data_IF_620326788458
#
_entry.id   IF_620326788458
#
_cell.length_a   1.000
_cell.length_b   1.000
_cell.length_c   1.000
_cell.angle_alpha   90.00
_cell.angle_beta   90.00
_cell.angle_gamma   90.00
#
_symmetry.space_group_name_H-M   'P 1'
#
loop_
_entity.id
_entity.type
_entity.pdbx_description
1 polymer ?
#
# COMPACT_ATOMS: atom_id res chain seq x y z
N UNK A 1 -22.36 -12.86 2.58
CA UNK A 1 -21.39 -11.84 3.41
C UNK A 1 -19.74 -12.00 2.76
N UNK A 2 -19.33 -11.23 2.23
CA UNK A 2 -18.09 -11.10 1.38
C UNK A 2 -17.09 -10.36 2.46
N UNK A 3 -16.21 -10.77 2.71
CA UNK A 3 -14.79 -10.17 3.29
C UNK A 3 -13.77 -10.21 2.28
N UNK A 4 -13.43 -9.32 1.64
CA UNK A 4 -12.45 -9.34 0.31
C UNK A 4 -11.57 -8.57 0.76
N UNK A 5 -10.04 -8.64 0.93
CA UNK A 5 -8.79 -7.76 1.04
C UNK A 5 -8.02 -8.06 -0.63
N UNK A 6 -7.76 -6.59 -0.96
CA UNK A 6 -7.05 -6.41 -1.62
C UNK A 6 -5.86 -5.94 -1.50
N UNK A 7 -4.59 -6.87 -1.48
CA UNK A 7 -3.09 -6.32 -1.31
C UNK A 7 -2.49 -6.56 -2.25
N UNK A 8 -0.90 -5.75 -2.16
CA UNK A 8 0.02 -6.08 -2.87
C UNK A 8 0.79 -7.29 -2.93
N UNK A 9 1.18 -7.83 -4.13
CA UNK A 9 1.94 -9.24 -4.35
C UNK A 9 3.32 -8.51 -3.96
N UNK A 10 4.01 -7.71 -4.62
CA UNK A 10 5.08 -7.46 -4.98
C UNK A 10 6.07 -6.59 -3.71
N UNK A 11 6.27 -5.47 -4.80
CA UNK A 11 7.26 -4.41 -3.33
C UNK A 11 6.10 -2.90 -3.67
N UNK A 12 4.96 -3.20 -4.14
CA UNK A 12 3.98 -2.20 -3.83
C UNK A 12 3.56 -1.52 -5.14
N UNK A 13 2.95 -0.68 -5.43
CA UNK A 13 3.15 0.43 -6.75
C UNK A 13 2.10 -0.23 -7.81
N UNK A 14 1.01 -1.57 -7.63
CA UNK A 14 0.90 -2.63 -8.54
C UNK A 14 -0.56 -1.97 -8.83
N UNK A 15 -1.17 -0.73 -8.57
CA UNK A 15 -1.98 -0.13 -9.31
C UNK A 15 -3.22 -0.93 -8.20
N UNK A 16 -3.48 -0.84 -6.89
CA UNK A 16 -3.84 -1.80 -5.79
C UNK A 16 -5.19 -0.76 -5.86
N UNK A 17 -5.42 0.84 -5.92
CA UNK A 17 -6.05 1.95 -5.47
C UNK A 17 -7.11 1.90 -7.04
N UNK A 18 -6.66 1.71 -7.88
CA UNK A 18 -7.87 1.42 -8.97
C UNK A 18 -8.82 0.01 -8.86
N UNK A 19 -8.07 -0.68 -8.42
CA UNK A 19 -8.69 -2.36 -8.11
C UNK A 19 -9.58 -1.99 -6.73
N UNK A 20 -9.13 -1.09 -5.91
CA UNK A 20 -10.29 -1.02 -4.19
C UNK A 20 -11.25 -0.41 -5.31
N UNK A 21 -10.87 0.89 -5.93
CA UNK A 21 -12.15 1.99 -6.34
C UNK A 21 -13.13 0.80 -7.86
N UNK A 22 -12.25 -0.05 -7.87
CA UNK A 22 -13.43 -0.77 -9.26
C UNK A 22 -14.15 -1.63 -8.37
N UNK A 23 -13.78 -1.97 -7.46
CA UNK A 23 -14.38 -3.40 -6.16
C UNK A 23 -15.12 -2.81 -5.21
N UNK A 24 -15.23 -1.41 -4.86
CA UNK A 24 -15.97 -0.55 -3.74
C UNK A 24 -17.59 -0.73 -4.17
N UNK A 25 -17.66 -0.63 -5.21
CA UNK A 25 -19.19 -0.42 -5.97
C UNK A 25 -20.03 -1.92 -5.52
N UNK A 26 -19.45 -3.26 -5.21
CA UNK A 26 -20.12 -4.17 -4.66
C UNK A 26 -19.51 -4.66 -3.17
N UNK A 27 -19.09 -3.28 -2.62
CA UNK A 27 -19.45 -3.81 -1.26
C UNK A 27 -19.63 -2.48 -0.44
N UNK A 28 -20.34 -3.17 0.62
CA UNK A 28 -20.83 -1.56 2.01
C UNK A 28 -19.97 -1.01 2.56
N UNK A 29 -18.80 -1.52 2.79
CA UNK A 29 -17.67 -0.75 3.70
C UNK A 29 -16.22 -1.23 2.97
N UNK A 30 -15.46 0.10 2.71
CA UNK A 30 -14.23 -0.22 2.47
C UNK A 30 -13.12 0.19 3.82
N UNK A 31 -12.50 -0.57 4.30
CA UNK A 31 -11.32 -0.44 5.66
C UNK A 31 -9.93 -0.50 5.19
N UNK A 32 -9.46 0.41 5.20
CA UNK A 32 -7.69 0.74 5.32
C UNK A 32 -7.70 0.07 7.15
N UNK A 33 -6.35 -0.86 6.77
CA UNK A 33 -6.08 -1.61 7.56
C UNK A 33 -4.51 -1.69 8.75
N UNK A 34 -3.86 -0.88 7.69
CA UNK A 34 -2.33 -0.75 8.15
C UNK A 34 -1.77 0.53 7.15
N UNK A 35 -0.41 1.09 7.47
CA UNK A 35 0.03 1.47 6.67
C UNK A 35 0.08 3.34 7.16
N UNK A 36 -0.10 3.83 6.80
CA UNK A 36 -0.12 5.57 6.65
C UNK A 36 0.21 6.32 5.51
N UNK A 37 0.53 7.58 5.67
CA UNK A 37 0.73 8.40 4.71
C UNK A 37 2.13 8.11 3.45
N UNK A 38 2.99 7.13 3.76
CA UNK A 38 4.21 6.82 3.38
C UNK A 38 3.54 6.46 1.78
N UNK A 39 3.00 5.63 1.74
CA UNK A 39 2.41 5.25 -0.05
C UNK A 39 0.97 6.17 -0.34
N UNK A 40 0.95 6.65 -1.74
CA UNK A 40 -0.13 6.99 -2.41
C UNK A 40 -0.84 5.96 -3.30
N UNK A 41 -1.49 6.30 -3.81
CA UNK A 41 -2.38 5.57 -4.96
C UNK A 41 -3.28 6.49 -5.35
N UNK A 42 -3.07 6.41 -7.17
CA UNK A 42 -3.65 7.26 -8.07
C UNK A 42 -5.03 6.71 -8.46
N UNK A 43 -6.32 7.50 -8.22
CA UNK A 43 -7.45 6.53 -8.36
C UNK A 43 -8.17 7.80 -9.77
N UNK A 44 -8.53 7.28 -10.90
CA UNK A 44 -8.80 8.12 -11.85
C UNK A 44 -10.50 7.35 -12.44
N UNK A 45 -11.33 8.66 -12.13
CA UNK A 45 -12.80 8.14 -12.36
C UNK A 45 -13.43 9.76 -12.58
N UNK A 46 -14.88 9.57 -12.95
CA UNK A 46 -15.55 10.41 -14.01
C UNK A 46 -15.27 12.34 -12.99
N UNK A 47 -14.91 12.09 -11.72
CA UNK A 47 -14.84 13.22 -11.05
C UNK A 47 -13.28 14.18 -11.10
N UNK A 48 -12.58 13.26 -11.49
CA UNK A 48 -11.00 13.74 -12.07
C UNK A 48 -9.65 12.89 -11.39
N UNK A 49 -8.70 12.88 -11.78
CA UNK A 49 -7.08 12.11 -10.59
C UNK A 49 -6.91 12.76 -9.44
N UNK A 50 -7.29 11.71 -8.72
CA UNK A 50 -6.97 11.83 -7.12
C UNK A 50 -6.06 11.49 -7.21
N UNK A 51 -5.13 11.33 -5.73
CA UNK A 51 -3.79 11.04 -5.01
C UNK A 51 -4.51 10.76 -3.81
N UNK A 52 -4.76 9.86 -3.15
CA UNK A 52 -5.07 9.27 -1.81
C UNK A 52 -3.79 8.68 -1.12
N UNK A 53 -3.96 8.78 0.22
CA UNK A 53 -2.45 8.40 0.98
C UNK A 53 -2.81 7.85 2.03
N UNK A 54 -4.05 8.53 2.85
CA UNK A 54 -5.08 7.76 4.09
C UNK A 54 -6.35 7.74 3.68
N UNK A 55 -6.94 8.48 2.94
CA UNK A 55 -8.51 7.91 3.01
C UNK A 55 -8.32 6.52 1.78
N UNK A 56 -9.61 5.81 2.30
CA UNK A 56 -9.88 4.69 1.43
C UNK A 56 -10.46 4.72 0.29
N UNK A 57 -10.12 4.22 -1.18
CA UNK A 57 -10.79 4.44 -2.22
C UNK A 57 -12.04 4.39 -2.33
N UNK A 58 -12.65 4.00 -1.52
CA UNK A 58 -14.31 3.76 -1.61
C UNK A 58 -14.87 5.48 -1.21
N UNK A 59 -14.09 6.36 -1.10
CA UNK A 59 -15.17 7.77 -0.49
C UNK A 59 -15.56 8.08 -1.84
N UNK A 60 -15.30 7.93 -3.22
CA UNK A 60 -16.33 8.12 -4.28
C UNK A 60 -16.95 7.20 -4.61
N UNK A 61 -17.31 6.10 -3.77
CA UNK A 61 -19.12 5.66 -3.71
C UNK A 61 -20.25 5.75 -3.28
N UNK A 62 -20.99 6.45 -3.43
CA UNK A 62 -22.11 6.38 -3.20
C UNK A 62 -22.70 5.69 -1.94
N UNK A 63 -23.27 5.70 -0.89
CA UNK A 63 -23.20 4.59 0.28
C UNK A 63 -22.50 3.60 0.54
N UNK A 64 -21.05 3.66 0.55
CA UNK A 64 -19.80 3.01 1.21
C UNK A 64 -19.69 3.73 2.13
N UNK A 65 -19.52 2.86 3.38
CA UNK A 65 -18.99 3.39 4.25
C UNK A 65 -17.43 3.19 4.79
N UNK A 66 -16.57 4.80 4.37
CA UNK A 66 -15.01 4.01 4.86
C UNK A 66 -14.59 4.54 6.34
N UNK A 67 -13.41 3.62 6.37
CA UNK A 67 -12.61 3.55 8.17
C UNK A 67 -11.50 3.50 7.73
N UNK A 68 -10.76 4.07 8.37
CA UNK A 68 -9.42 4.01 9.05
C UNK A 68 -9.58 2.95 10.24
N UNK A 69 -8.90 2.01 9.90
CA UNK A 69 -8.88 0.90 11.13
C UNK A 69 -7.96 1.53 11.99
N UNK A 70 -7.68 0.56 13.10
CA UNK A 70 -6.75 1.16 14.49
C UNK A 70 -5.51 0.43 13.91
N UNK A 71 -5.25 -0.03 13.14
CA UNK A 71 -3.66 -0.93 12.24
C UNK A 71 -2.87 0.59 11.54
N UNK A 72 -3.23 1.75 11.70
CA UNK A 72 -3.39 2.95 10.37
C UNK A 72 -2.33 4.02 11.09
N UNK A 73 -1.52 4.44 10.97
CA UNK A 73 -0.60 5.29 11.29
C UNK A 73 -1.61 6.15 10.58
N UNK A 74 -1.96 7.79 12.23
CA UNK A 74 -2.97 8.06 11.54
C UNK A 74 -2.45 9.79 11.76
N UNK A 75 -2.54 10.54 10.46
CA UNK A 75 -1.62 11.49 10.14
C UNK A 75 -2.49 12.49 10.36
N UNK A 76 -3.08 13.26 11.17
CA UNK A 76 -4.36 13.91 11.29
C UNK A 76 -4.18 14.96 10.12
N UNK A 77 -3.03 15.89 9.93
CA UNK A 77 -2.55 16.53 9.26
C UNK A 77 -2.90 16.33 7.92
N UNK A 78 -2.35 15.17 7.39
CA UNK A 78 -2.48 14.75 6.23
C UNK A 78 -4.00 14.41 5.81
N UNK A 79 -4.53 13.61 6.42
CA UNK A 79 -6.14 12.88 6.59
C UNK A 79 -6.80 14.79 6.53
N UNK A 80 -6.61 15.59 6.86
CA UNK A 80 -7.50 16.65 6.93
C UNK A 80 -7.68 17.51 5.58
N UNK A 81 -5.85 17.57 5.34
CA UNK A 81 -5.38 18.18 3.83
C UNK A 81 -6.15 17.04 2.52
N UNK A 82 -6.29 15.70 2.99
CA UNK A 82 -7.19 14.80 1.73
C UNK A 82 -8.69 15.00 1.54
N UNK A 83 -9.01 15.31 3.01
CA UNK A 83 -10.91 15.49 2.92
C UNK A 83 -11.16 17.01 2.83
N UNK A 84 -10.39 18.06 2.48
CA UNK A 84 -10.55 19.58 1.83
C UNK A 84 -10.24 19.12 0.58
N UNK A 85 -9.30 18.39 -0.06
CA UNK A 85 -9.09 18.35 -1.26
C UNK A 85 -10.24 17.38 -1.96
N UNK A 86 -11.13 16.84 -1.57
CA UNK A 86 -11.99 15.98 -2.26
C UNK A 86 -13.33 16.84 -1.96
N UNK A 87 -13.60 17.37 -0.69
CA UNK A 87 -14.96 18.13 -0.71
C UNK A 87 -14.82 19.41 -1.71
N UNK A 88 -13.02 20.30 -2.10
CA UNK A 88 -12.85 21.04 -2.67
C UNK A 88 -13.64 20.56 -4.19
N UNK A 89 -13.39 19.47 -4.78
CA UNK A 89 -13.52 18.98 -5.85
C UNK A 89 -14.73 18.50 -5.68
N UNK A 90 -15.94 18.31 -5.14
CA UNK A 90 -17.39 18.05 -4.94
C UNK A 90 -17.38 16.39 -4.37
N UNK A 91 -16.68 15.91 -4.22
CA UNK A 91 -16.58 14.41 -3.21
C UNK A 91 -16.82 14.85 -1.57
N UNK A 92 -17.94 14.21 -1.43
CA UNK A 92 -18.64 14.87 -0.35
C UNK A 92 -18.06 13.58 1.11
N UNK A 93 -17.22 14.30 1.89
CA UNK A 93 -16.61 13.24 2.82
C UNK A 93 -17.22 14.04 4.56
N UNK A 94 -17.51 12.93 5.31
CA UNK A 94 -17.63 14.03 6.49
C UNK A 94 -17.96 12.20 7.08
N UNK A 95 -18.52 12.38 8.62
CA UNK A 95 -19.18 11.31 9.54
C UNK A 95 -19.98 10.44 9.06
N UNK A 96 -20.85 10.82 8.25
CA UNK A 96 -21.77 10.03 7.75
C UNK A 96 -20.90 8.80 6.80
N UNK A 97 -20.17 9.11 5.86
CA UNK A 97 -19.65 8.16 5.47
C UNK A 97 -17.73 7.86 5.43
N UNK A 98 -17.32 8.17 6.36
CA UNK A 98 -15.98 8.12 6.65
C UNK A 98 -16.26 8.00 8.36
N UNK A 99 -15.58 7.05 9.05
CA UNK A 99 -15.15 7.06 10.24
C UNK A 99 -13.41 6.51 10.12
N UNK A 100 -12.69 6.80 11.99
CA UNK A 100 -11.47 6.18 11.93
C UNK A 100 -11.70 6.44 13.46
N UNK A 101 -10.95 5.07 13.58
CA UNK A 101 -10.79 3.93 14.96
C UNK A 101 -10.55 5.04 16.07
N UNK A 102 -11.09 4.95 17.00
CA UNK A 102 -10.57 5.50 18.27
C UNK A 102 -9.36 4.71 18.92
N UNK A 103 -9.11 3.38 18.44
CA UNK A 103 -7.63 2.69 19.09
C UNK A 103 -6.81 2.76 17.92
N UNK A 104 -6.41 3.96 16.59
CA UNK A 104 -5.73 4.31 15.86
C UNK A 104 -5.16 5.29 16.42
N UNK A 105 -3.93 5.14 16.54
CA UNK A 105 -2.52 5.66 16.89
C UNK A 105 -2.23 6.73 16.10
N UNK A 106 -1.60 8.04 17.02
CA UNK A 106 -2.00 9.52 15.96
C UNK A 106 -0.28 9.30 15.48
N UNK A 107 0.28 9.99 14.08
CA UNK A 107 1.34 9.90 13.73
C UNK A 107 1.52 11.48 14.49
N UNK A 108 2.47 12.06 14.95
CA UNK A 108 2.51 13.16 15.67
C UNK A 108 3.90 14.24 14.78
N UNK A 109 3.86 14.77 14.67
CA UNK A 109 5.02 15.93 14.28
C UNK A 109 6.72 15.06 14.13
N UNK A 110 7.02 14.62 15.84
CA UNK A 110 8.23 14.48 15.84
C UNK A 110 8.42 13.06 15.40
N UNK A 111 7.37 12.21 14.61
CA UNK A 111 7.64 10.98 13.77
C UNK A 111 7.82 11.27 12.72
N UNK A 112 8.14 12.34 12.25
CA UNK A 112 9.10 12.42 10.33
C UNK A 112 9.80 13.36 11.10
N UNK A 113 10.39 13.94 11.53
CA UNK A 113 11.24 14.37 12.25
C UNK A 113 12.57 13.50 12.56
N UNK A 114 12.12 12.24 13.10
CA UNK A 114 13.14 11.31 13.65
C UNK A 114 13.27 10.35 12.19
N UNK A 115 12.37 10.09 11.37
CA UNK A 115 12.72 9.80 10.29
C UNK A 115 13.29 10.15 9.59
N UNK A 116 13.41 12.01 9.45
CA UNK A 116 14.11 12.51 8.21
C UNK A 116 15.79 12.66 9.23
N UNK A 117 15.97 12.70 10.64
CA UNK A 117 16.79 12.74 11.01
C UNK A 117 17.53 11.36 10.98
N UNK A 118 17.11 10.48 11.29
CA UNK A 118 17.83 9.07 11.06
C UNK A 118 18.02 8.30 9.82
N UNK A 119 17.86 9.11 8.87
CA UNK A 119 18.14 8.45 7.71
C UNK A 119 19.14 9.47 7.23
N UNK A 120 19.51 11.14 7.86
CA UNK A 120 20.14 11.81 7.29
C UNK A 120 21.65 11.13 8.41
N UNK A 121 21.41 10.11 9.71
CA UNK A 121 22.87 9.70 10.23
C UNK A 121 23.33 8.14 9.58
N UNK A 122 22.41 7.83 8.80
CA UNK A 122 22.65 6.79 8.16
C UNK A 122 23.62 6.99 6.97
N UNK A 123 23.70 8.12 6.45
CA UNK A 123 24.43 8.52 5.13
C UNK A 123 24.25 7.27 4.07
N UNK A 124 25.18 6.57 4.16
CA UNK A 124 25.44 6.08 2.57
C UNK A 124 24.57 4.83 2.67
N UNK A 125 23.90 4.68 4.25
CA UNK A 125 23.44 3.18 4.63
C UNK A 125 21.81 3.40 4.64
N UNK A 126 21.27 4.82 4.02
CA UNK A 126 19.85 4.87 4.11
C UNK A 126 19.13 3.38 3.27
N UNK A 127 18.12 3.36 4.36
CA UNK A 127 16.98 2.78 3.72
C UNK A 127 16.09 3.24 2.40
N UNK A 128 15.99 3.98 2.11
CA UNK A 128 15.33 5.07 1.34
C UNK A 128 13.97 5.55 1.56
N UNK A 129 13.78 5.97 3.05
CA UNK A 129 12.74 6.33 3.89
C UNK A 129 12.02 7.48 2.70
N UNK A 130 10.66 7.46 2.71
CA UNK A 130 9.73 8.58 2.55
C UNK A 130 10.00 9.76 3.30
N UNK A 131 10.37 9.87 5.29
CA UNK A 131 10.66 10.54 5.63
C UNK A 131 8.69 11.13 6.13
N UNK A 132 8.11 10.18 6.00
CA UNK A 132 6.57 9.93 6.31
C UNK A 132 6.37 9.60 8.09
N UNK A 133 7.75 9.51 8.41
CA UNK A 133 7.51 9.18 10.15
C UNK A 133 7.41 7.45 10.49
N UNK A 134 6.74 6.84 9.42
CA UNK A 134 6.44 5.25 9.38
C UNK A 134 6.98 4.17 10.75
N UNK A 135 8.40 4.47 10.32
CA UNK A 135 9.23 3.59 11.08
C UNK A 135 9.12 4.12 12.70
N UNK A 136 9.73 5.40 13.01
CA UNK A 136 9.50 5.58 14.48
C UNK A 136 8.27 5.92 15.07
N UNK A 137 7.20 5.66 14.27
CA UNK A 137 5.50 5.86 14.56
C UNK A 137 5.12 4.35 15.10
N UNK A 138 5.67 3.48 14.18
CA UNK A 138 5.05 1.88 14.92
C UNK A 138 6.00 1.63 16.11
N UNK A 139 7.54 2.04 15.78
CA UNK A 139 8.68 1.97 16.75
C UNK A 139 7.68 2.56 18.56
N UNK A 140 7.27 3.86 17.92
CA UNK A 140 6.18 3.97 19.36
C UNK A 140 4.91 3.28 19.94
N UNK A 141 4.50 2.78 18.61
CA UNK A 141 2.85 1.93 19.11
C UNK A 141 3.64 0.95 19.50
N UNK A 142 4.46 0.18 19.56
CA UNK A 142 4.78 -1.35 20.03
C UNK A 142 5.69 -0.85 21.55
N UNK A 143 6.41 0.26 21.65
CA UNK A 143 6.67 0.70 22.86
C UNK A 143 5.26 1.39 23.91
N UNK A 144 4.75 1.54 23.15
CA UNK A 144 3.25 2.20 23.95
C UNK A 144 3.68 3.51 24.33
N UNK A 145 4.09 4.26 23.90
CA UNK A 145 4.35 5.44 23.55
C UNK A 145 4.28 6.94 22.52
N UNK A 146 2.47 6.36 21.98
CA UNK A 146 1.88 6.65 21.36
C UNK A 146 0.57 7.34 22.10
N UNK A 147 -0.24 8.49 21.26
CA UNK A 147 -1.93 8.60 21.72
C UNK A 147 -2.60 7.91 20.72
N UNK A 148 -3.51 7.64 20.82
CA UNK A 148 -5.09 7.06 20.70
C UNK A 148 -5.85 7.99 20.07
N UNK A 149 -6.50 8.07 18.96
CA UNK A 149 -7.45 8.84 18.63
C UNK A 149 -8.70 8.68 19.48
N UNK A 150 -8.67 8.59 20.38
CA UNK A 150 -10.53 8.21 21.07
C UNK A 150 -9.17 9.39 22.42
N UNK A 151 -8.26 9.57 22.64
CA UNK A 151 -8.05 10.36 23.79
C UNK A 151 -8.31 11.56 23.44
N UNK A 152 -8.10 12.16 22.01
CA UNK A 152 -8.80 13.24 21.63
C UNK A 152 -10.06 13.74 22.14
N UNK A 153 -10.78 13.07 22.37
CA UNK A 153 -12.57 13.45 23.05
C UNK A 153 -11.73 13.80 24.83
N UNK A 154 -10.75 13.40 25.43
CA UNK A 154 -10.24 13.65 26.81
C UNK A 154 -9.26 14.65 26.89
N UNK A 155 -9.59 15.75 26.75
CA UNK A 155 -8.51 16.80 27.51
C UNK A 155 -7.78 16.58 27.88
N UNK A 156 -8.19 16.55 29.18
CA UNK A 156 -7.38 16.59 30.38
C UNK A 156 -6.37 15.00 30.70
N UNK A 157 -6.96 14.14 30.05
CA UNK A 157 -6.54 12.44 30.07
C UNK A 157 -5.22 12.79 28.89
N UNK A 158 -5.67 13.35 28.20
CA UNK A 158 -4.53 14.02 27.02
C UNK A 158 -3.08 14.93 26.81
N UNK A 159 -3.84 15.65 28.08
CA UNK A 159 -2.65 16.69 28.35
C UNK A 159 -1.49 16.04 29.57
N UNK A 160 -2.12 15.35 29.90
CA UNK A 160 -1.20 14.46 31.24
C UNK A 160 -0.56 13.70 30.64
N UNK A 161 -1.07 12.87 29.50
CA UNK A 161 -0.20 11.86 28.67
C UNK A 161 0.79 11.91 28.08
N UNK A 162 0.52 13.32 27.37
CA UNK A 162 1.45 14.03 26.25
C UNK A 162 2.48 14.67 27.02
N UNK A 163 2.36 15.18 28.37
CA UNK A 163 3.54 15.77 28.91
C UNK A 163 4.74 14.51 29.16
N UNK A 164 4.11 13.55 29.37
CA UNK A 164 4.64 11.92 29.62
C UNK A 164 5.80 11.90 28.34
N UNK A 165 5.06 11.93 27.79
CA UNK A 165 5.66 11.09 26.23
C UNK A 165 6.93 12.86 25.51
N UNK A 166 6.18 13.69 25.45
CA UNK A 166 7.18 14.89 25.57
C UNK A 166 8.09 14.66 25.84
N UNK A 167 8.45 14.68 27.31
CA UNK A 167 9.63 14.62 28.20
C UNK A 167 10.53 13.06 27.56
N UNK A 168 9.79 12.84 27.01
CA UNK A 168 11.02 11.29 26.50
C UNK A 168 11.14 11.76 25.19
N UNK A 169 10.53 12.36 24.52
CA UNK A 169 11.08 12.22 22.61
C UNK A 169 11.28 13.37 23.00
N UNK A 170 11.50 14.74 23.56
CA UNK A 170 12.44 15.66 23.67
C UNK A 170 13.97 14.84 24.06
N UNK A 171 13.93 13.82 25.17
CA UNK A 171 15.08 13.58 25.42
C UNK A 171 16.03 12.98 23.95
N UNK A 172 15.01 11.85 23.33
CA UNK A 172 15.63 11.70 22.48
C UNK A 172 16.13 12.38 21.12
N UNK A 173 15.14 13.65 20.88
CA UNK A 173 15.42 14.73 19.92
C UNK A 173 16.49 15.03 20.45
N UNK A 174 17.30 15.54 21.44
CA UNK A 174 18.29 16.34 22.16
C UNK A 174 19.63 15.97 22.36
N UNK A 175 19.40 14.52 23.13
CA UNK A 175 20.62 14.05 23.84
C UNK A 175 20.73 12.98 22.40
N UNK A 176 20.31 12.41 21.47
CA UNK A 176 20.45 11.55 20.36
C UNK A 176 20.85 12.34 18.88
N UNK A 177 19.82 13.67 18.40
CA UNK A 177 20.21 13.80 17.18
C UNK A 177 20.48 15.61 17.55
N UNK A 178 20.52 15.88 18.50
CA UNK A 178 21.12 16.74 18.81
C UNK A 178 19.98 18.42 18.09
N UNK A 179 18.70 17.95 17.98
CA UNK A 179 17.36 18.34 17.95
C UNK A 179 16.72 19.27 18.91
N UNK A 180 16.34 20.39 18.64
CA UNK A 180 15.64 21.38 19.33
C UNK A 180 14.60 20.66 20.62
N UNK A 181 13.74 19.67 19.78
CA UNK A 181 12.23 19.01 20.34
C UNK A 181 11.41 20.00 20.12
N UNK A 182 10.36 19.78 21.01
CA UNK A 182 9.21 20.08 20.77
C UNK A 182 8.44 21.23 22.31
N UNK A 183 7.73 21.74 22.18
CA UNK A 183 7.35 22.49 23.65
C UNK A 183 5.30 22.44 23.65
N UNK A 184 5.03 21.99 25.35
CA UNK A 184 3.78 21.61 25.12
C UNK A 184 2.86 22.44 24.48
N UNK A 185 3.40 23.69 24.22
CA UNK A 185 2.10 25.18 23.41
C UNK A 185 2.30 24.24 22.05
N UNK A 186 3.13 24.04 21.90
CA UNK A 186 3.50 23.27 20.11
C UNK A 186 2.33 22.50 19.97
N UNK A 187 2.67 21.60 21.14
CA UNK A 187 1.71 20.10 20.46
C UNK A 187 0.27 20.20 20.52
N UNK A 188 0.07 20.76 22.19
CA UNK A 188 -1.28 21.65 21.92
C UNK A 188 -1.89 22.38 20.99
N UNK A 189 -1.19 23.14 20.50
CA UNK A 189 -1.84 24.02 18.99
C UNK A 189 -2.13 22.98 18.16
N UNK A 190 -1.44 21.95 17.47
CA UNK A 190 -1.07 20.81 16.99
C UNK A 190 -2.33 20.08 17.26
N UNK A 191 -2.20 19.59 18.31
CA UNK A 191 -3.39 18.79 18.31
C UNK A 191 -4.76 19.45 18.58
N UNK A 192 -5.26 20.38 18.89
CA UNK A 192 -6.38 21.63 18.39
C UNK A 192 -6.79 22.05 17.40
N UNK A 193 -6.03 22.11 16.52
CA UNK A 193 -5.74 22.33 15.05
C UNK A 193 -6.05 21.07 14.27
N UNK A 194 -5.30 19.78 14.60
CA UNK A 194 -5.35 18.62 13.47
C UNK A 194 -6.39 17.86 14.05
N UNK A 195 -5.96 17.29 15.25
CA UNK A 195 -7.13 16.58 15.85
C UNK A 195 -8.27 16.83 16.10
N UNK A 196 -8.19 18.23 16.52
CA UNK A 196 -9.51 18.92 16.49
C UNK A 196 -10.66 18.58 15.78
N UNK A 197 -9.85 19.16 14.08
CA UNK A 197 -11.14 19.01 13.17
C UNK A 197 -11.35 17.48 12.69
N UNK A 198 -10.67 16.69 13.09
CA UNK A 198 -11.26 14.87 13.04
C UNK A 198 -11.72 14.40 14.40
N UNK A 199 -11.80 15.07 15.71
CA UNK A 199 -12.37 14.52 16.38
C UNK A 199 -14.28 13.86 15.95
N UNK A 200 -14.94 14.62 14.89
CA UNK A 200 -16.50 14.37 14.35
C UNK A 200 -16.17 12.90 13.57
N UNK A 201 -15.23 12.62 13.26
CA UNK A 201 -14.62 10.88 12.54
C UNK A 201 -14.67 10.18 13.46
N UNK A 202 -14.23 10.14 14.99
CA UNK A 202 -13.60 9.16 15.90
C UNK A 202 -15.07 7.86 16.35
N UNK A 203 -15.08 7.55 16.20
CA UNK A 203 -15.84 5.92 16.38
C UNK A 203 -15.12 5.31 17.29
N UNK A 204 -16.08 3.84 18.02
CA UNK A 204 -15.48 2.65 17.89
C UNK A 204 -15.91 1.90 17.19
N UNK A 205 -14.70 2.10 15.49
CA UNK A 205 -15.13 1.23 14.54
C UNK A 205 -14.94 -0.40 14.41
N UNK A 206 -14.82 -0.83 15.79
CA UNK A 206 -14.71 -2.27 15.63
C UNK A 206 -15.82 -2.82 16.54
N UNK A 207 -17.05 -2.24 17.17
CA UNK A 207 -18.25 -2.05 17.33
C UNK A 207 -19.43 -2.41 16.21
N UNK A 208 -18.81 -0.87 15.48
CA UNK A 208 -19.68 -0.48 14.34
C UNK A 208 -19.41 -1.68 13.27
N UNK A 209 -18.36 -2.12 13.09
CA UNK A 209 -17.89 -3.12 11.89
C UNK A 209 -18.40 -4.63 12.82
N UNK A 210 -18.55 -4.95 13.94
CA UNK A 210 -19.26 -6.35 14.00
C UNK A 210 -20.37 -5.70 13.90
N UNK A 211 -21.63 -4.76 14.15
CA UNK A 211 -22.66 -4.60 13.49
C UNK A 211 -23.22 -5.04 11.94
N UNK A 212 -22.35 -4.04 11.19
CA UNK A 212 -22.13 -4.08 10.33
C UNK A 212 -22.07 -5.53 9.57
N UNK A 213 -21.27 -6.44 10.14
CA UNK A 213 -21.09 -7.97 9.69
C UNK A 213 -22.41 -8.32 10.64
N UNK A 214 -22.58 -8.73 12.00
CA UNK A 214 -24.23 -8.98 11.99
C UNK A 214 -25.41 -8.80 10.78
N UNK A 215 -25.27 -7.07 10.64
CA UNK A 215 -26.26 -6.73 9.55
C UNK A 215 -26.33 -7.62 8.13
N UNK A 216 -25.38 -8.16 7.85
CA UNK A 216 -25.34 -8.66 6.15
C UNK A 216 -24.26 -7.65 5.20
N UNK A 217 -23.75 -6.98 5.62
CA UNK A 217 -22.55 -5.99 5.15
C UNK A 217 -21.68 -6.40 4.88
N UNK A 218 -21.22 -6.08 3.45
CA UNK A 218 -19.63 -6.90 2.77
C UNK A 218 -18.61 -5.99 3.15
N UNK A 219 -17.96 -6.12 3.34
CA UNK A 219 -16.34 -5.71 3.70
C UNK A 219 -15.29 -5.39 2.82
N UNK A 220 -14.56 -4.84 2.55
CA UNK A 220 -13.65 -5.03 1.29
C UNK A 220 -12.39 -4.28 2.62
N UNK A 221 -11.10 -4.94 2.65
CA UNK A 221 -10.21 -4.70 3.13
C UNK A 221 -8.79 -3.72 2.74
N UNK A 222 -8.64 -2.78 2.35
CA UNK A 222 -7.68 -2.11 1.26
C UNK A 222 -6.19 -1.87 2.31
N UNK A 223 -5.59 -3.43 1.47
CA UNK A 223 -4.10 -3.05 2.00
C UNK A 223 -2.72 -1.77 1.42
N UNK A 224 -1.94 -1.78 1.95
CA UNK A 224 -1.18 -0.62 1.24
C UNK A 224 0.28 -1.30 0.61
N UNK A 225 1.55 -0.74 0.20
CA UNK A 225 2.31 -1.52 -0.43
C UNK A 225 2.04 -2.84 -1.02
N UNK A 226 3.64 -3.91 -0.51
CA UNK A 226 3.16 -5.42 -0.74
C UNK A 226 3.79 -6.32 -0.28
N UNK A 227 3.91 -7.71 -0.51
CA UNK A 227 4.45 -8.62 0.58
C UNK A 227 5.90 -8.30 0.82
N UNK A 228 6.30 -7.94 -0.25
CA UNK A 228 7.91 -7.76 -0.13
C UNK A 228 8.47 -6.75 0.44
N UNK A 229 7.71 -5.90 0.89
CA UNK A 229 8.04 -4.88 2.03
C UNK A 229 6.94 -4.76 3.08
N UNK A 230 6.53 -6.35 3.47
CA UNK A 230 5.86 -6.82 4.71
C UNK A 230 7.11 -6.86 5.85
N UNK A 231 6.79 -6.31 7.12
CA UNK A 231 7.93 -5.98 8.19
C UNK A 231 8.57 -7.79 8.54
N UNK A 232 7.47 -8.67 8.42
CA UNK A 232 7.91 -9.58 8.97
C UNK A 232 8.54 -10.59 7.66
N UNK A 233 7.95 -10.50 6.63
CA UNK A 233 8.09 -11.61 5.27
C UNK A 233 8.64 -10.42 4.33
N UNK A 234 8.97 -9.41 4.78
CA UNK A 234 9.42 -8.89 3.28
C UNK A 234 10.96 -8.93 3.26
N UNK A 235 11.64 -8.27 2.53
CA UNK A 235 13.56 -7.93 1.84
C UNK A 235 13.83 -7.51 2.97
N UNK A 236 13.44 -7.72 4.41
CA UNK A 236 14.68 -7.19 5.67
C UNK A 236 15.74 -6.55 5.20
N UNK A 237 16.47 -5.61 5.48
CA UNK A 237 15.68 -4.33 6.63
C UNK A 237 15.09 -3.80 5.32
N UNK A 238 14.91 -3.24 4.27
CA UNK A 238 14.63 -2.77 3.46
C UNK A 238 13.02 -3.06 3.06
N UNK A 239 11.94 -2.92 4.14
CA UNK A 239 11.10 -2.90 4.35
C UNK A 239 9.57 -1.99 5.23
N UNK A 240 9.02 -1.70 5.02
CA UNK A 240 7.94 -0.96 5.81
C UNK A 240 8.04 -1.48 6.98
N UNK A 241 7.04 -0.21 8.29
CA UNK A 241 7.37 -0.93 9.73
C UNK A 241 5.80 -1.19 9.71
N UNK A 242 5.19 -2.08 8.99
CA UNK A 242 4.15 -2.05 9.23
C UNK A 242 3.87 -3.56 8.84
N UNK A 243 3.00 -4.30 8.61
CA UNK A 243 2.05 -5.56 8.27
C UNK A 243 1.38 -5.49 6.77
N UNK A 244 1.82 -5.49 5.95
CA UNK A 244 1.14 -5.69 4.95
C UNK A 244 0.10 -7.10 4.00
N UNK A 245 0.58 -7.61 4.71
CA UNK A 245 -0.35 -9.36 4.92
C UNK A 245 -1.97 -9.51 4.79
N UNK A 246 -2.05 -9.30 4.49
CA UNK A 246 -3.70 -10.10 3.74
C UNK A 246 -4.25 -10.41 5.66
N UNK A 247 -3.55 -11.38 6.03
CA UNK A 247 -3.60 -12.02 7.62
C UNK A 247 -3.77 -11.47 8.59
N UNK A 248 -3.41 -10.12 8.13
CA UNK A 248 -3.71 -8.59 9.49
C UNK A 248 -5.03 -7.74 9.22
N UNK A 249 -5.42 -7.70 8.27
CA UNK A 249 -6.43 -6.95 7.33
C UNK A 249 -7.67 -7.33 9.01
N UNK A 250 -8.32 -8.31 9.43
CA UNK A 250 -8.88 -8.54 10.59
C UNK A 250 -8.27 -7.71 11.66
N UNK A 251 -7.31 -8.30 12.00
CA UNK A 251 -6.72 -7.27 13.48
C UNK A 251 -6.44 -5.63 12.80
N UNK A 252 -5.63 -5.05 12.01
CA UNK A 252 -5.99 -3.70 11.82
C UNK A 252 -6.94 -3.25 11.29
N UNK A 253 -8.02 -3.70 10.97
CA UNK A 253 -9.43 -3.12 11.23
C UNK A 253 -10.21 -3.06 12.58
N UNK A 254 -9.88 -3.44 13.44
CA UNK A 254 -10.75 -3.80 14.85
C UNK A 254 -11.52 -4.79 14.55
N UNK A 255 -11.56 -5.78 13.72
CA UNK A 255 -12.67 -7.14 13.53
C UNK A 255 -11.11 -8.48 13.71
N UNK A 256 -10.72 -8.72 15.19
CA UNK A 256 -9.98 -9.56 14.55
C UNK A 256 -10.44 -11.03 14.28
N UNK A 257 -11.55 -11.44 14.44
CA UNK A 257 -12.95 -12.67 14.48
C UNK A 257 -12.33 -12.61 13.05
N UNK A 258 -13.15 -12.11 11.98
CA UNK A 258 -13.32 -11.76 10.45
C UNK A 258 -12.37 -12.80 9.80
N UNK A 259 -13.49 -13.81 8.99
CA UNK A 259 -12.75 -14.73 8.05
C UNK A 259 -13.04 -13.43 6.39
N UNK A 260 -11.32 -13.73 5.87
CA UNK A 260 -11.75 -13.25 4.45
C UNK A 260 -11.80 -14.66 3.36
N UNK A 261 -12.97 -14.39 2.95
CA UNK A 261 -13.35 -14.68 1.74
C UNK A 261 -12.91 -15.01 0.19
N UNK A 262 -12.07 -13.98 -0.13
CA UNK A 262 -11.47 -14.01 -0.73
C UNK A 262 -9.85 -12.90 -0.43
N UNK A 263 -9.57 -12.89 -0.92
CA UNK A 263 -7.76 -12.52 -1.21
C UNK A 263 -7.43 -12.16 -2.52
N UNK A 264 -7.80 -10.79 -3.32
CA UNK A 264 -7.31 -9.91 -4.69
C UNK A 264 -5.94 -9.64 -4.17
N UNK A 265 -5.14 -10.49 -4.82
CA UNK A 265 -3.76 -9.88 -4.81
C UNK A 265 -3.30 -8.78 -6.21
N UNK A 266 -2.97 -8.16 -5.82
CA UNK A 266 -2.65 -7.22 -7.21
C UNK A 266 -1.14 -7.52 -7.52
N UNK A 267 -0.86 -7.66 -9.02
CA UNK A 267 0.57 -7.77 -9.41
C UNK A 267 0.68 -7.11 -10.99
N UNK A 268 1.89 -6.47 -11.42
CA UNK A 268 2.06 -5.86 -12.79
C UNK A 268 2.39 -6.89 -13.64
N UNK A 269 2.01 -6.66 -14.73
CA UNK A 269 2.63 -7.96 -15.87
C UNK A 269 4.26 -7.49 -16.01
N UNK A 270 4.62 -6.53 -15.40
CA UNK A 270 6.32 -6.22 -14.80
C UNK A 270 6.88 -5.78 -13.68
N UNK A 271 7.74 -6.16 -13.45
CA UNK A 271 8.12 -5.47 -12.01
C UNK A 271 8.81 -4.09 -11.79
N UNK A 272 8.18 -3.30 -10.32
CA UNK A 272 8.65 -2.34 -10.60
C UNK A 272 8.38 -2.26 -9.04
N UNK A 273 9.49 -1.05 -8.23
CA UNK A 273 10.36 -1.02 -6.82
C UNK A 273 10.14 0.43 -6.82
N UNK A 274 9.96 1.29 -5.45
CA UNK A 274 10.45 2.13 -5.31
C UNK A 274 11.14 2.21 -3.61
N UNK A 275 12.52 2.80 -3.70
CA UNK A 275 13.19 2.64 -2.56
C UNK A 275 14.54 1.51 -2.36
N UNK A 276 14.76 1.62 -1.65
CA UNK A 276 16.39 0.07 -1.56
C UNK A 276 15.98 -0.93 -1.24
N UNK A 277 17.20 -1.49 -1.47
CA UNK A 277 16.83 -2.99 -1.36
C UNK A 277 17.37 -3.90 -2.73
N UNK A 278 17.44 -5.44 -2.27
CA UNK A 278 17.62 -6.15 -3.46
C UNK A 278 16.24 -5.72 -4.07
N UNK A 279 16.48 -6.36 -5.98
CA UNK A 279 15.50 -6.22 -6.77
C UNK A 279 16.56 -7.26 -8.20
N UNK A 280 16.54 -8.38 -7.69
CA UNK A 280 16.77 -9.09 -7.98
C UNK A 280 16.56 -9.22 -10.21
N UNK A 281 15.59 -8.99 -10.35
CA UNK A 281 15.54 -8.72 -11.84
C UNK A 281 15.31 -7.24 -12.63
N UNK A 282 16.32 -6.28 -11.76
CA UNK A 282 16.38 -5.05 -12.03
C UNK A 282 16.86 -5.02 -13.22
N UNK A 283 16.66 -3.93 -14.46
CA UNK A 283 16.94 -3.40 -15.46
C UNK A 283 17.90 -2.11 -15.51
N UNK A 284 18.65 -1.85 -16.07
CA UNK A 284 19.56 -0.64 -16.05
C UNK A 284 19.82 -0.18 -17.94
N UNK A 285 19.59 1.25 -17.88
CA UNK A 285 20.07 1.47 -19.23
C UNK A 285 18.86 2.21 -20.42
N UNK A 286 18.94 1.63 -21.77
CA UNK A 286 17.89 1.81 -22.80
C UNK A 286 16.78 0.98 -22.41
N UNK A 287 16.88 -0.31 -22.08
CA UNK A 287 15.94 -0.89 -22.02
C UNK A 287 14.55 -0.86 -20.63
N UNK A 288 15.69 -0.50 -19.82
CA UNK A 288 15.03 -0.04 -18.62
C UNK A 288 14.23 1.81 -18.81
N UNK A 289 14.68 2.55 -19.41
CA UNK A 289 14.08 3.53 -19.85
C UNK A 289 12.92 3.58 -20.45
N UNK A 290 13.26 2.63 -21.43
CA UNK A 290 11.98 2.47 -22.27
C UNK A 290 10.58 1.82 -21.46
N UNK A 291 11.16 1.17 -20.79
CA UNK A 291 10.00 0.31 -19.80
C UNK A 291 9.19 1.39 -18.83
N UNK A 292 10.26 2.28 -18.36
CA UNK A 292 9.67 3.38 -17.61
C UNK A 292 8.41 4.42 -18.36
N UNK A 293 9.04 4.70 -19.31
CA UNK A 293 8.20 5.31 -20.32
C UNK A 293 6.95 4.90 -20.99
N UNK A 294 7.47 3.74 -21.45
CA UNK A 294 5.53 3.00 -21.70
C UNK A 294 4.99 2.83 -20.55
N UNK A 295 5.04 2.80 -19.35
CA UNK A 295 4.83 2.42 -17.96
C UNK A 295 4.35 3.43 -17.32
N UNK A 296 4.55 4.23 -17.33
CA UNK A 296 4.39 6.12 -16.70
C UNK A 296 5.35 5.51 -15.36
N UNK A 297 5.95 4.99 -15.03
CA UNK A 297 7.09 4.78 -14.04
C UNK A 297 8.03 5.33 -13.19
N UNK A 298 7.07 6.45 -12.75
CA UNK A 298 7.79 7.88 -11.79
C UNK A 298 6.38 7.99 -11.03
N UNK A 299 7.31 8.63 -9.77
CA UNK A 299 6.83 8.97 -8.49
C UNK A 299 5.33 9.87 -8.61
N UNK A 300 4.55 9.49 -8.25
CA UNK A 300 3.54 10.53 -8.78
C UNK A 300 3.95 12.38 -7.17
N UNK A 301 4.60 12.09 -6.43
CA UNK A 301 5.06 13.14 -5.83
C UNK A 301 6.38 13.75 -6.62
N UNK A 302 7.32 13.21 -6.84
CA UNK A 302 8.26 13.44 -6.70
C UNK A 302 9.21 13.54 -7.54
N UNK A 303 8.23 12.65 -9.18
CA UNK A 303 8.92 12.74 -10.08
C UNK A 303 10.32 11.64 -10.36
N UNK A 304 10.11 11.00 -9.29
CA UNK A 304 11.90 10.07 -9.42
C UNK A 304 11.50 8.86 -9.90
N UNK A 305 12.32 8.26 -10.85
CA UNK A 305 12.30 7.07 -11.85
C UNK A 305 11.79 6.14 -10.98
N UNK A 306 11.08 4.96 -10.82
CA UNK A 306 10.54 4.24 -10.60
C UNK A 306 12.22 2.75 -11.09
N UNK A 307 12.92 2.17 -10.30
CA UNK A 307 13.50 0.99 -10.51
C UNK A 307 12.28 0.26 -11.25
N UNK A 308 12.78 -0.80 -12.35
CA UNK A 308 11.85 -1.51 -13.53
C UNK A 308 12.59 -2.68 -13.71
N UNK A 309 11.93 -4.04 -14.19
CA UNK A 309 12.50 -5.04 -14.71
C UNK A 309 11.20 -5.81 -15.24
N UNK A 310 11.69 -6.97 -16.13
CA UNK A 310 10.67 -8.54 -16.41
C UNK A 310 9.64 -8.69 -15.04
N UNK A 311 8.68 -9.40 -15.19
CA UNK A 311 7.67 -10.18 -13.97
C UNK A 311 8.81 -10.97 -13.42
N UNK A 312 8.81 -11.00 -12.28
CA UNK A 312 9.63 -11.89 -11.53
C UNK A 312 8.84 -12.55 -10.64
N UNK A 313 8.98 -13.72 -11.42
CA UNK A 313 8.14 -14.88 -11.17
C UNK A 313 7.97 -15.69 -9.65
N UNK A 314 9.45 -15.80 -9.09
CA UNK A 314 10.16 -15.84 -7.97
C UNK A 314 9.36 -15.18 -6.78
N UNK A 315 9.95 -13.97 -7.00
CA UNK A 315 9.24 -12.80 -5.67
C UNK A 315 7.21 -12.96 -5.81
N UNK A 316 6.87 -13.09 -7.10
CA UNK A 316 5.29 -12.90 -7.09
C UNK A 316 4.50 -14.04 -6.75
N UNK A 317 5.21 -15.52 -6.67
CA UNK A 317 5.08 -16.63 -6.03
C UNK A 317 4.67 -16.65 -4.64
N UNK A 318 6.21 -16.37 -4.19
CA UNK A 318 6.64 -15.75 -2.87
C UNK A 318 5.41 -14.85 -2.07
N UNK A 319 4.88 -13.99 -2.96
CA UNK A 319 4.09 -12.73 -2.31
C UNK A 319 3.13 -13.51 -2.40
N UNK A 320 2.58 -14.26 -3.48
CA UNK A 320 0.76 -14.74 -3.28
C UNK A 320 0.94 -15.73 -2.50
N UNK A 321 1.89 -15.97 -1.71
CA UNK A 321 1.68 -17.48 -1.04
C UNK A 321 1.57 -17.07 0.70
N UNK A 322 2.82 -15.64 0.75
CA UNK A 322 2.51 -15.04 2.10
C UNK A 322 0.88 -14.49 2.35
N UNK A 323 0.80 -13.96 0.95
CA UNK A 323 -0.57 -13.15 0.94
C UNK A 323 -1.79 -13.99 1.35
N UNK A 324 -1.72 -15.32 0.91
CA UNK A 324 -3.30 -16.23 0.86
C UNK A 324 -3.71 -16.00 -0.30
N UNK A 325 -3.11 -15.48 -1.30
CA UNK A 325 -4.03 -15.28 -2.37
C UNK A 325 -5.26 -15.97 -3.26
N UNK A 326 -6.07 -15.77 -3.26
CA UNK A 326 -7.47 -16.58 -3.79
C UNK A 326 -7.44 -16.56 -4.99
N UNK A 327 -7.13 -14.91 -5.49
CA UNK A 327 -7.25 -14.64 -7.01
C UNK A 327 -6.17 -13.10 -7.38
N UNK A 328 -6.07 -13.49 -8.63
CA UNK A 328 -4.76 -12.02 -8.76
C UNK A 328 -5.49 -11.14 -9.69
N UNK A 329 -5.52 -9.96 -9.49
CA UNK A 329 -5.73 -8.76 -10.44
C UNK A 329 -4.05 -8.73 -11.45
N UNK A 330 -3.90 -8.86 -11.94
CA UNK A 330 -2.74 -8.53 -13.39
C UNK A 330 -3.08 -7.19 -14.09
N UNK A 331 -2.09 -6.25 -13.51
CA UNK A 331 -2.24 -5.22 -14.10
C UNK A 331 -1.24 -4.82 -15.54
N UNK A 332 -1.84 -3.84 -15.78
CA UNK A 332 -0.10 -2.80 -16.80
C UNK A 332 0.10 -3.84 -18.18
N UNK A 333 -0.93 -4.79 -18.29
CA UNK A 333 -0.85 -5.67 -19.90
C UNK A 333 -0.46 -4.82 -20.89
N UNK A 334 -1.00 -3.63 -21.11
CA UNK A 334 -1.05 -3.20 -22.02
C UNK A 334 0.65 -1.93 -22.25
N UNK A 335 1.08 -2.04 -20.71
CA UNK A 335 2.32 -1.64 -21.23
C UNK A 335 3.11 -2.02 -22.09
N UNK A 336 3.05 -3.47 -22.18
CA UNK A 336 4.05 -4.68 -22.57
C UNK A 336 4.03 -4.56 -24.27
N UNK A 337 2.94 -4.23 -24.62
CA UNK A 337 2.06 -3.92 -26.59
C UNK A 337 3.37 -3.86 -27.41
N UNK A 338 5.03 -3.32 -27.04
CA UNK A 338 5.92 -2.75 -27.84
C UNK A 338 6.91 -3.85 -27.61
N UNK A 339 6.65 -4.57 -27.15
CA UNK A 339 7.69 -5.69 -26.93
C UNK A 339 7.50 -7.18 -28.04
N UNK A 340 8.62 -6.91 -28.79
CA UNK A 340 8.43 -8.51 -29.63
C UNK A 340 8.67 -10.04 -29.13
N UNK A 341 9.48 -9.39 -27.71
CA UNK A 341 9.73 -11.07 -26.85
C UNK A 341 9.57 -10.40 -25.56
N UNK A 342 8.92 -11.13 -24.89
CA UNK A 342 8.54 -10.55 -23.49
C UNK A 342 9.00 -11.66 -22.06
N UNK A 343 10.47 -10.70 -21.58
CA UNK A 343 11.02 -11.06 -20.67
C UNK A 343 10.44 -11.76 -19.10
N UNK A 344 10.63 -12.51 -18.53
CA UNK A 344 10.39 -13.02 -17.47
C UNK A 344 11.14 -13.95 -16.49
N UNK A 345 11.17 -13.18 -15.34
CA UNK A 345 12.37 -13.98 -14.92
C UNK A 345 12.09 -15.03 -13.97
N UNK A 346 12.36 -16.52 -14.62
CA UNK A 346 11.27 -17.52 -14.30
C UNK A 346 11.99 -18.28 -12.88
N UNK A 347 13.63 -17.94 -12.63
CA UNK A 347 14.45 -18.67 -11.55
C UNK A 347 14.87 -17.93 -10.92
N UNK A 348 15.81 -17.79 -9.91
CA UNK A 348 17.10 -17.21 -9.39
C UNK A 348 18.23 -18.30 -9.31
N UNK A 349 19.35 -17.72 -9.85
CA UNK A 349 20.35 -18.73 -9.48
C UNK A 349 20.81 -17.92 -8.36
N UNK A 350 21.51 -18.99 -7.03
CA UNK A 350 21.72 -18.42 -6.15
C UNK A 350 22.88 -19.35 -5.44
N UNK A 351 24.12 -18.74 -5.46
CA UNK A 351 26.15 -19.76 -5.21
C UNK A 351 25.72 -20.99 -6.43
N UNK A 352 25.88 -20.69 -7.37
CA UNK A 352 25.78 -21.96 -8.33
C UNK A 352 24.58 -22.02 -8.60
N UNK A 353 23.10 -22.45 -7.94
CA UNK A 353 21.92 -23.16 -7.83
C UNK A 353 21.06 -22.49 -8.50
N UNK A 354 20.09 -23.40 -9.03
CA UNK A 354 19.10 -22.95 -9.45
C UNK A 354 17.61 -22.59 -8.79
N UNK A 355 16.93 -22.34 -8.41
CA UNK A 355 15.81 -21.55 -7.54
C UNK A 355 14.53 -21.26 -8.01
N UNK A 356 13.77 -21.89 -7.77
CA UNK A 356 12.23 -21.40 -7.58
C UNK A 356 11.69 -20.95 -6.57
N UNK A 357 12.39 -21.23 -5.53
CA UNK A 357 12.28 -20.75 -4.01
C UNK A 357 12.44 -18.99 -4.17
N UNK A 358 11.64 -18.08 -3.20
CA UNK A 358 12.36 -17.09 -2.59
C UNK A 358 13.39 -17.31 -1.48
N UNK A 359 14.86 -16.72 -2.00
CA UNK A 359 15.76 -17.09 -0.92
C UNK A 359 15.12 -15.96 0.28
N UNK A 360 16.39 -16.22 1.77
CA UNK A 360 16.12 -15.40 2.73
C UNK A 360 16.99 -14.08 2.13
N UNK A 361 16.80 -13.03 2.45
CA UNK A 361 16.72 -11.64 2.18
C UNK A 361 18.43 -11.56 1.77
N UNK A 362 19.21 -12.23 2.66
CA UNK A 362 20.92 -12.05 2.66
C UNK A 362 21.28 -12.45 1.54
N UNK A 363 20.23 -13.57 0.83
CA UNK A 363 21.25 -14.19 -0.58
C UNK A 363 20.97 -13.78 -1.41
N UNK A 364 19.59 -12.55 -1.59
CA UNK A 364 19.32 -11.74 -2.83
C UNK A 364 20.58 -10.98 -3.54
N UNK A 365 21.20 -10.45 -3.00
CA UNK A 365 22.03 -9.72 -3.17
C UNK A 365 23.72 -10.27 -3.99
N UNK A 366 23.13 -11.97 -4.34
CA UNK A 366 23.92 -12.95 -4.93
C UNK A 366 23.00 -13.47 -5.68
N UNK A 367 22.19 -13.16 -6.00
CA UNK A 367 20.95 -13.97 -6.97
C UNK A 367 20.99 -13.18 -8.13
N UNK A 368 20.77 -13.93 -9.06
CA UNK A 368 20.73 -13.35 -9.86
C UNK A 368 19.67 -14.09 -11.13
N UNK A 369 18.77 -13.02 -11.88
CA UNK A 369 17.70 -13.64 -12.54
C UNK A 369 18.10 -14.71 -14.04
N UNK A 370 17.21 -15.89 -14.08
CA UNK A 370 17.31 -16.38 -14.87
C UNK A 370 15.89 -16.24 -15.56
N UNK A 371 16.17 -15.46 -16.78
CA UNK A 371 15.12 -15.09 -17.66
C UNK A 371 15.12 -15.80 -18.75
N UNK A 372 13.38 -15.92 -18.76
CA UNK A 372 12.94 -16.86 -20.28
C UNK A 372 12.15 -15.72 -21.07
N UNK A 373 11.92 -15.91 -22.46
CA UNK A 373 11.43 -14.99 -23.09
C UNK A 373 10.24 -15.47 -23.99
N UNK A 374 8.93 -14.88 -23.62
CA UNK A 374 7.63 -15.03 -24.64
C UNK A 374 7.53 -14.26 -25.44
N UNK A 375 6.37 -14.80 -26.56
CA UNK A 375 6.28 -14.13 -27.67
C UNK A 375 5.81 -12.51 -27.85
N UNK A 376 5.97 -11.63 -27.93
CA UNK A 376 4.99 -10.13 -27.80
C UNK A 376 3.67 -10.68 -28.34
N UNK A 377 2.88 -9.38 -28.34
CA UNK A 377 1.65 -9.49 -29.36
C UNK A 377 1.84 -8.43 -30.29
N UNK A 378 2.36 -7.08 -29.71
CA UNK A 378 3.01 -6.34 -30.80
C UNK A 378 1.93 -5.36 -31.47
N UNK A 379 0.83 -4.95 -31.10
CA UNK A 379 -0.54 -4.23 -30.91
C UNK A 379 -0.81 -3.39 -29.45
N UNK A 380 -1.41 -2.65 -29.93
CA UNK A 380 -2.71 -1.93 -28.58
C UNK A 380 -3.75 -3.09 -28.31
N UNK A 381 -3.36 -3.22 -27.10
CA UNK A 381 -4.97 -3.93 -26.67
C UNK A 381 -6.29 -3.15 -25.68
N UNK A 382 -5.15 -1.73 -25.46
CA UNK A 382 -5.81 -0.68 -25.00
C UNK A 382 -7.20 -1.28 -24.55
N UNK A 383 -7.68 -1.13 -26.03
CA UNK A 383 -9.32 -1.43 -26.55
C UNK A 383 -10.32 -2.54 -25.82
N UNK A 384 -9.17 -3.50 -25.55
CA UNK A 384 -9.81 -4.49 -25.37
C UNK A 384 -10.91 -4.65 -24.16
N UNK A 385 -12.09 -5.15 -24.25
CA UNK A 385 -12.58 -5.21 -23.18
C UNK A 385 -13.02 -7.09 -22.81
N UNK A 386 -12.97 -8.10 -23.81
CA UNK A 386 -12.93 -9.07 -23.38
C UNK A 386 -12.05 -10.39 -23.75
N UNK A 387 -11.65 -11.32 -22.55
CA UNK A 387 -10.63 -12.03 -22.86
C UNK A 387 -10.66 -12.93 -24.17
N UNK A 388 -11.79 -13.37 -24.86
CA UNK A 388 -11.53 -14.00 -26.24
C UNK A 388 -10.79 -12.70 -27.49
N UNK A 389 -11.26 -11.66 -27.01
CA UNK A 389 -10.81 -10.64 -28.16
C UNK A 389 -9.21 -10.13 -27.66
N UNK A 390 -8.48 -10.59 -26.49
CA UNK A 390 -6.97 -10.34 -26.76
C UNK A 390 -6.20 -11.42 -27.28
N UNK A 391 -5.34 -10.74 -27.97
CA UNK A 391 -4.16 -11.31 -28.85
C UNK A 391 -4.11 -12.92 -28.34
N UNK A 392 -3.49 -14.07 -29.08
CA UNK A 392 -3.28 -15.12 -28.36
C UNK A 392 -1.98 -15.02 -27.66
N UNK A 393 -0.83 -14.93 -28.20
CA UNK A 393 0.25 -14.26 -27.35
C UNK A 393 -0.06 -13.74 -25.96
N UNK A 394 -1.16 -12.44 -25.86
CA UNK A 394 -1.40 -11.53 -24.81
C UNK A 394 -1.94 -12.84 -23.69
N UNK A 395 -2.81 -13.76 -24.41
CA UNK A 395 -3.38 -14.93 -23.35
C UNK A 395 -2.83 -16.18 -22.90
N UNK A 396 -1.82 -15.99 -23.62
CA UNK A 396 -0.67 -17.35 -23.48
C UNK A 396 0.30 -16.66 -22.49
N UNK A 397 0.80 -15.12 -22.45
CA UNK A 397 1.29 -14.99 -21.40
C UNK A 397 0.89 -14.73 -19.74
N UNK A 398 -0.40 -14.76 -19.91
CA UNK A 398 -1.19 -14.32 -18.72
C UNK A 398 -1.63 -15.95 -18.29
N UNK A 399 -1.90 -17.10 -18.76
CA UNK A 399 -1.55 -18.08 -18.76
C UNK A 399 -0.55 -18.88 -18.32
N UNK A 400 0.41 -18.31 -18.71
CA UNK A 400 1.90 -18.64 -18.18
C UNK A 400 2.14 -18.03 -17.12
N UNK A 401 1.72 -17.00 -16.50
CA UNK A 401 2.01 -16.15 -15.61
C UNK A 401 1.00 -16.54 -14.38
N UNK A 402 -0.20 -17.06 -14.62
CA UNK A 402 -1.11 -18.18 -13.86
C UNK A 402 -0.40 -18.82 -13.19
N UNK A 403 0.18 -20.11 -14.23
CA UNK A 403 0.59 -21.23 -13.48
C UNK A 403 1.60 -21.32 -12.64
N UNK A 404 3.04 -20.14 -13.37
CA UNK A 404 3.85 -20.18 -12.69
C UNK A 404 4.09 -19.36 -11.27
N UNK A 405 3.07 -18.32 -10.71
CA UNK A 405 2.80 -18.43 -9.85
C UNK A 405 2.00 -18.99 -8.88
N UNK A 406 0.94 -19.82 -9.13
CA UNK A 406 -0.05 -20.40 -8.70
C UNK A 406 -1.08 -20.56 -8.24
N UNK A 407 -1.46 -19.03 -9.21
CA UNK A 407 -3.07 -19.09 -8.35
C UNK A 407 -3.66 -18.02 -9.84
N UNK A 408 -5.00 -18.28 -10.11
CA UNK A 408 -6.08 -17.69 -11.02
C UNK A 408 -5.62 -15.94 -10.75
N UNK A 409 -5.49 -15.73 -12.32
CA UNK A 409 -5.51 -14.18 -12.74
C UNK A 409 -7.30 -14.27 -13.15
N UNK A 410 -8.18 -13.56 -12.54
CA UNK A 410 -9.38 -13.07 -12.29
C UNK A 410 -9.65 -12.11 -13.18
N UNK A 411 -8.55 -10.97 -13.43
CA UNK A 411 -8.75 -9.60 -13.47
C UNK A 411 -7.26 -9.40 -14.55
N UNK A 412 -7.28 -8.70 -15.61
CA UNK A 412 -6.48 -8.38 -16.18
C UNK A 412 -6.38 -6.98 -17.36
N UNK A 413 -6.00 -6.14 -16.33
CA UNK A 413 -6.14 -4.93 -16.85
C UNK A 413 -5.08 -4.52 -17.95
N UNK A 414 -6.07 -3.64 -19.15
CA UNK A 414 -5.09 -2.93 -20.20
C UNK A 414 -5.06 -1.99 -20.35
N UNK A 415 -5.21 -0.73 -19.04
CA UNK A 415 -5.43 0.63 -19.23
C UNK A 415 -5.42 0.72 -18.09
N UNK A 416 -5.10 2.76 -17.96
CA UNK A 416 -5.08 3.27 -16.18
C UNK A 416 -6.56 3.00 -16.18
N UNK A 417 -7.76 3.49 -16.76
CA UNK A 417 -9.29 3.85 -17.18
C UNK A 417 -10.14 2.78 -16.17
N UNK A 418 -11.23 2.71 -14.92
CA UNK A 418 -11.64 2.16 -14.62
C UNK A 418 -12.06 0.83 -15.39
N UNK A 419 -13.09 1.34 -16.30
CA UNK A 419 -13.30 0.28 -17.42
C UNK A 419 -12.61 -0.61 -18.62
N UNK A 420 -10.72 -0.44 -18.47
CA UNK A 420 -10.22 -0.90 -18.69
C UNK A 420 -9.68 -2.18 -18.15
N UNK A 421 -10.56 -3.02 -17.86
CA UNK A 421 -10.56 -4.50 -16.95
C UNK A 421 -11.59 -5.56 -17.73
N UNK A 422 -10.53 -6.31 -18.10
CA UNK A 422 -10.95 -7.43 -18.72
C UNK A 422 -11.36 -8.81 -17.23
N UNK A 423 -13.00 -9.09 -17.36
CA UNK A 423 -13.12 -10.45 -16.05
C UNK A 423 -12.50 -12.16 -17.13
N UNK A 424 -12.17 -12.50 -15.97
CA UNK A 424 -11.80 -14.19 -16.34
C UNK A 424 -12.67 -14.92 -15.96
#
# INVERSE_FOLDING_TARGET
>A
MANCAIVGINWGDEGKGRMVDYLSQRFDVVVRYQGGGNAGHTVINDMGKFALHLLPSGVFHKGVMNILGNGVALDCENLLSEIETLRAAGVPVSPENLLVSDRASLLLPWHRELDALEEARLKDKQYGSTKQGIAPFYSDKYQKKTIQAGELLYPEHLKAHLQDLLEWKNLILREVYGAEGYTMEQMLAWLDRFGGAIRPFIADTGAWLRQAQADGKSILFEGQLGALRDLDFGIYPYTTSSNTIAAYAPVGSGLPGAKLDEVVGVVKAYSSCVGEGPFTCEWFGPEAEELREAGDEYGAKTGRPRRVGPIDLVASRYGVRMQGATNIALTKLDVLSYMERIPVCAAYEVNGQITHEFPFPVLLDQAKPVTEYLPGWHCDISGVRTWEALPQAARDYVTYVEQAIGCRIGYVSVGAERDSLILR
#
